data_IF_283970800523
#
_entry.id   IF_283970800523
#
_cell.length_a   1.000
_cell.length_b   1.000
_cell.length_c   1.000
_cell.angle_alpha   90.00
_cell.angle_beta   90.00
_cell.angle_gamma   90.00
#
_symmetry.space_group_name_H-M   'P 1'
#
loop_
_entity.id
_entity.type
_entity.pdbx_description
1 polymer ?
#
# COMPACT_ATOMS: atom_id res chain seq x y z
N UNK A 1 -9.94 28.67 -32.61
CA UNK A 1 -11.42 28.65 -31.65
C UNK A 1 -11.10 27.92 -30.23
N UNK A 2 -12.09 28.57 -29.64
CA UNK A 2 -12.54 28.52 -28.31
C UNK A 2 -13.75 27.30 -28.23
N UNK A 3 -14.21 26.18 -28.02
CA UNK A 3 -15.06 25.66 -27.31
C UNK A 3 -16.44 26.23 -26.83
N UNK A 4 -17.04 25.98 -26.10
CA UNK A 4 -18.44 26.91 -25.34
C UNK A 4 -17.74 26.54 -23.92
N UNK A 5 -17.03 26.09 -23.48
CA UNK A 5 -16.50 26.12 -21.68
C UNK A 5 -15.45 27.01 -22.24
N UNK A 6 -15.10 27.63 -23.29
CA UNK A 6 -13.52 28.45 -23.59
C UNK A 6 -12.26 27.43 -23.43
N UNK A 7 -12.38 26.28 -23.77
CA UNK A 7 -11.23 25.94 -23.91
C UNK A 7 -10.70 26.09 -25.37
N UNK A 8 -9.60 26.02 -26.15
CA UNK A 8 -9.24 26.25 -27.18
C UNK A 8 -8.36 25.04 -27.38
N UNK A 9 -7.98 23.97 -28.56
CA UNK A 9 -7.30 23.19 -29.31
C UNK A 9 -6.41 24.07 -30.64
N UNK A 10 -5.21 23.59 -30.18
CA UNK A 10 -4.79 23.90 -32.30
C UNK A 10 -3.86 22.52 -32.31
N UNK A 11 -3.55 21.73 -33.64
CA UNK A 11 -3.09 20.98 -34.03
C UNK A 11 -2.00 21.51 -34.36
N UNK A 12 -0.79 21.23 -34.26
CA UNK A 12 0.60 21.98 -34.40
C UNK A 12 1.50 20.81 -35.39
N UNK A 13 1.79 20.65 -36.77
CA UNK A 13 2.92 19.96 -37.30
C UNK A 13 3.89 19.53 -36.57
N UNK A 14 3.96 18.41 -35.73
CA UNK A 14 5.09 17.41 -35.01
C UNK A 14 6.39 17.83 -36.19
N UNK A 15 7.51 18.51 -35.18
CA UNK A 15 8.66 18.71 -36.28
C UNK A 15 9.48 17.51 -36.43
N UNK A 16 10.50 17.35 -36.74
CA UNK A 16 11.79 16.14 -36.49
C UNK A 16 11.78 15.31 -35.40
N UNK A 17 11.88 14.32 -34.76
CA UNK A 17 12.38 13.91 -33.11
C UNK A 17 14.14 14.55 -32.83
N UNK A 18 13.68 14.80 -31.52
CA UNK A 18 15.26 15.51 -31.06
C UNK A 18 14.56 16.63 -30.06
N UNK A 19 15.56 17.62 -29.53
CA UNK A 19 15.50 18.95 -28.85
C UNK A 19 16.84 19.33 -28.65
N UNK A 20 16.50 20.10 -27.05
CA UNK A 20 15.36 20.26 -26.96
C UNK A 20 15.01 21.82 -27.60
N UNK A 21 13.76 21.41 -27.46
CA UNK A 21 12.93 22.56 -28.31
C UNK A 21 12.15 23.63 -27.39
N UNK A 22 12.08 24.77 -27.79
CA UNK A 22 11.22 25.79 -27.05
C UNK A 22 9.45 25.91 -28.08
N UNK A 23 8.60 25.99 -27.26
CA UNK A 23 7.23 26.03 -27.75
C UNK A 23 6.75 27.53 -26.82
N UNK A 24 6.73 28.37 -27.84
CA UNK A 24 5.90 29.85 -27.52
C UNK A 24 4.92 29.67 -28.08
N UNK A 25 3.78 30.48 -27.36
CA UNK A 25 2.19 30.20 -27.43
C UNK A 25 1.90 32.16 -26.84
N UNK A 26 1.58 32.94 -27.80
CA UNK A 26 1.48 34.14 -27.55
C UNK A 26 0.03 35.09 -27.80
N UNK A 27 -0.94 35.35 -27.11
CA UNK A 27 -2.12 35.93 -27.32
C UNK A 27 -1.72 37.88 -27.31
N UNK A 28 -0.43 37.91 -26.91
CA UNK A 28 0.08 39.22 -26.53
C UNK A 28 1.03 39.19 -25.23
N UNK A 29 0.71 38.25 -24.48
CA UNK A 29 1.27 37.85 -23.52
C UNK A 29 2.12 36.27 -23.66
N UNK A 30 3.37 36.49 -24.14
CA UNK A 30 4.05 35.24 -24.50
C UNK A 30 4.26 34.10 -23.36
N UNK A 31 3.77 32.77 -23.15
CA UNK A 31 3.96 31.77 -22.23
C UNK A 31 5.04 30.87 -23.15
N UNK A 32 5.92 30.93 -22.65
CA UNK A 32 7.49 29.83 -23.29
C UNK A 32 7.34 28.78 -22.48
N UNK A 33 7.90 27.64 -23.13
CA UNK A 33 7.41 26.30 -22.62
C UNK A 33 9.14 25.97 -23.26
N UNK A 34 10.21 25.89 -22.37
CA UNK A 34 11.25 25.32 -22.47
C UNK A 34 11.61 23.62 -22.23
N UNK A 35 12.80 23.20 -23.23
CA UNK A 35 13.17 21.73 -23.14
C UNK A 35 12.06 20.72 -23.23
N UNK A 36 11.48 21.33 -24.45
CA UNK A 36 10.68 20.23 -25.06
C UNK A 36 11.63 19.17 -26.03
N UNK A 37 11.03 17.75 -25.62
CA UNK A 37 11.73 16.88 -26.13
C UNK A 37 10.78 16.13 -27.39
N UNK A 38 10.93 15.94 -28.68
CA UNK A 38 10.07 15.09 -29.74
C UNK A 38 11.09 13.41 -29.95
N UNK A 39 9.78 12.85 -29.56
CA UNK A 39 10.41 11.41 -30.19
C UNK A 39 8.93 10.42 -29.37
N UNK A 40 9.71 9.26 -29.16
CA UNK A 40 8.64 8.40 -29.02
C UNK A 40 7.81 8.23 -26.99
N UNK A 41 7.39 8.28 -27.09
CA UNK A 41 6.07 8.29 -25.64
C UNK A 41 5.53 7.10 -25.60
N UNK A 42 6.43 6.47 -24.40
CA UNK A 42 5.57 4.98 -23.90
C UNK A 42 4.82 4.71 -22.44
N UNK A 43 4.34 3.93 -22.51
CA UNK A 43 3.23 3.57 -21.10
C UNK A 43 3.91 2.70 -20.29
N UNK A 44 4.42 2.59 -19.09
CA UNK A 44 5.04 1.41 -18.77
C UNK A 44 4.42 0.89 -17.68
N UNK A 45 3.30 0.26 -17.35
CA UNK A 45 1.88 -0.41 -16.65
C UNK A 45 2.05 -1.76 -16.29
N UNK A 46 1.96 -1.84 -14.85
CA UNK A 46 1.83 -3.24 -14.36
C UNK A 46 2.03 -3.04 -12.83
N UNK A 47 1.81 -4.89 -12.16
CA UNK A 47 2.14 -4.48 -10.88
C UNK A 47 3.90 -4.69 -10.35
N UNK A 48 3.50 -5.59 -8.77
CA UNK A 48 5.02 -5.55 -9.03
C UNK A 48 6.21 -5.88 -9.65
N UNK A 49 6.54 -6.92 -10.95
CA UNK A 49 7.72 -6.76 -11.48
C UNK A 49 8.16 -5.77 -12.19
N UNK A 50 6.55 -5.22 -12.54
CA UNK A 50 7.26 -4.11 -13.07
C UNK A 50 7.66 -3.12 -12.71
N UNK A 51 7.16 -2.11 -11.43
CA UNK A 51 7.56 -1.76 -10.62
C UNK A 51 8.71 -1.87 -9.82
N UNK A 52 9.31 -2.86 -10.05
CA UNK A 52 10.44 -3.69 -9.69
C UNK A 52 11.79 -2.20 -9.81
N UNK A 53 12.49 -1.87 -8.68
CA UNK A 53 13.35 -0.81 -8.88
C UNK A 53 14.66 -1.20 -9.47
N UNK A 54 15.10 -0.29 -9.73
CA UNK A 54 16.50 -0.44 -9.93
C UNK A 54 17.62 -0.98 -8.62
N UNK A 55 17.54 0.07 -7.88
CA UNK A 55 18.75 -0.47 -6.54
C UNK A 55 17.41 -0.51 -5.25
N UNK A 56 16.41 -0.63 -4.90
CA UNK A 56 15.28 -0.14 -4.24
C UNK A 56 14.74 -2.12 -4.20
N UNK A 57 13.68 -1.99 -3.77
CA UNK A 57 13.34 -3.92 -3.53
C UNK A 57 13.91 -4.66 -4.63
N UNK A 58 14.21 -5.71 -4.08
CA UNK A 58 14.87 -7.13 -5.66
C UNK A 58 16.17 -6.44 -5.63
N UNK A 59 16.32 -5.13 -6.54
CA UNK A 59 18.24 -4.49 -6.53
C UNK A 59 18.69 -5.21 -7.82
N UNK A 60 18.43 -4.71 -9.08
CA UNK A 60 18.86 -5.43 -10.25
C UNK A 60 20.61 -6.13 -10.02
N UNK A 61 20.93 -6.56 -10.96
CA UNK A 61 22.03 -7.14 -11.11
C UNK A 61 22.91 -5.84 -11.70
N UNK A 62 24.05 -5.67 -11.19
CA UNK A 62 25.24 -4.60 -11.28
C UNK A 62 24.41 -3.03 -11.27
N UNK A 63 23.24 -3.02 -9.93
CA UNK A 63 22.40 -1.76 -9.81
C UNK A 63 22.97 -0.80 -9.81
N UNK A 64 24.50 -0.51 -9.11
CA UNK A 64 25.42 0.71 -8.86
C UNK A 64 25.87 0.76 -9.84
N UNK A 65 26.29 -0.11 -11.06
CA UNK A 65 27.00 0.41 -12.17
C UNK A 65 25.95 1.16 -12.96
N UNK A 66 24.60 0.88 -12.74
CA UNK A 66 23.73 1.14 -13.52
C UNK A 66 23.46 2.67 -13.13
N UNK A 67 23.35 2.71 -11.88
CA UNK A 67 22.83 4.32 -11.34
C UNK A 67 24.56 5.25 -11.59
N UNK A 68 25.57 4.86 -11.13
CA UNK A 68 26.64 5.24 -11.60
C UNK A 68 27.06 5.68 -12.83
N UNK A 69 26.45 5.07 -14.03
CA UNK A 69 26.59 5.63 -15.92
C UNK A 69 25.19 5.91 -16.27
N UNK A 70 24.20 6.40 -15.35
CA UNK A 70 23.26 6.87 -16.03
C UNK A 70 23.35 8.02 -16.18
N UNK A 71 23.37 8.47 -17.72
CA UNK A 71 24.24 9.91 -18.25
C UNK A 71 23.10 9.83 -19.64
N UNK A 72 21.71 9.66 -19.60
CA UNK A 72 20.61 9.83 -20.43
C UNK A 72 20.05 10.91 -20.81
N UNK A 73 20.41 12.40 -21.11
CA UNK A 73 19.36 13.00 -20.75
C UNK A 73 18.13 13.18 -22.52
N UNK A 74 18.39 12.52 -23.31
CA UNK A 74 17.66 12.15 -24.23
C UNK A 74 16.34 10.88 -24.12
N UNK A 75 16.56 10.32 -22.70
CA UNK A 75 15.40 9.59 -22.17
C UNK A 75 14.91 10.63 -20.75
N UNK A 76 13.42 10.53 -20.93
CA UNK A 76 12.53 11.35 -19.69
C UNK A 76 11.86 10.26 -19.22
N UNK A 77 12.17 10.35 -18.28
CA UNK A 77 10.88 10.12 -17.11
C UNK A 77 10.16 10.50 -16.43
N UNK A 78 8.79 10.40 -16.16
CA UNK A 78 7.75 10.66 -15.62
C UNK A 78 6.98 9.41 -14.56
N UNK A 79 7.00 9.43 -13.11
CA UNK A 79 6.71 8.55 -12.31
C UNK A 79 5.26 9.27 -11.71
N UNK A 80 4.28 8.16 -12.13
CA UNK A 80 2.77 9.01 -11.59
C UNK A 80 2.63 8.70 -10.29
N UNK A 81 1.94 9.18 -9.35
CA UNK A 81 1.65 9.14 -8.16
C UNK A 81 0.69 8.35 -8.02
N UNK A 82 0.67 7.18 -7.24
CA UNK A 82 -0.37 6.08 -7.35
C UNK A 82 -1.62 6.52 -6.78
N UNK A 83 -2.97 6.58 -7.39
CA UNK A 83 -3.88 7.35 -6.84
C UNK A 83 -5.17 5.92 -7.00
N UNK A 84 -5.77 6.08 -5.91
CA UNK A 84 -7.02 4.85 -6.26
C UNK A 84 -8.03 5.47 -6.63
N UNK A 85 -8.18 5.19 -8.12
CA UNK A 85 -10.03 5.55 -8.34
C UNK A 85 -10.50 4.50 -9.26
N UNK A 86 -11.78 3.76 -8.90
CA UNK A 86 -12.89 2.97 -9.45
C UNK A 86 -13.30 4.02 -10.71
N UNK A 87 -13.19 5.56 -11.27
CA UNK A 87 -13.63 5.98 -11.83
C UNK A 87 -12.26 6.51 -12.87
N UNK A 88 -11.60 6.92 -14.31
CA UNK A 88 -10.89 7.43 -15.16
C UNK A 88 -10.41 8.75 -15.05
N UNK A 89 -9.44 8.68 -14.32
CA UNK A 89 -9.46 10.46 -13.67
C UNK A 89 -8.00 10.88 -14.58
N UNK A 90 -8.97 12.24 -14.83
CA UNK A 90 -8.53 13.58 -15.73
C UNK A 90 -6.88 14.31 -15.57
N UNK A 91 -6.24 13.90 -14.71
CA UNK A 91 -5.30 14.62 -13.93
C UNK A 91 -4.24 13.37 -13.10
N UNK A 92 -3.51 13.73 -13.03
CA UNK A 92 -2.07 12.83 -12.43
C UNK A 92 -0.84 13.94 -12.07
N UNK A 93 -0.55 13.16 -11.11
CA UNK A 93 0.22 13.84 -10.09
C UNK A 93 1.23 13.03 -10.67
N UNK A 94 2.98 13.85 -10.39
CA UNK A 94 4.31 13.32 -10.94
C UNK A 94 4.69 12.71 -9.30
N UNK A 95 5.39 11.91 -8.44
CA UNK A 95 6.14 11.55 -6.97
C UNK A 95 7.76 12.24 -7.75
N UNK A 96 8.05 12.58 -8.77
CA UNK A 96 9.40 13.21 -9.01
C UNK A 96 9.15 14.90 -9.36
N UNK A 97 8.17 15.72 -9.29
CA UNK A 97 8.33 16.83 -9.91
C UNK A 97 8.46 17.20 -11.02
N UNK A 98 7.55 15.71 -12.12
CA UNK A 98 7.09 16.27 -13.27
C UNK A 98 8.39 15.69 -13.97
N UNK A 99 8.23 15.57 -15.36
CA UNK A 99 9.34 14.69 -16.31
C UNK A 99 10.94 15.51 -16.04
N UNK A 100 11.67 14.40 -15.98
CA UNK A 100 12.90 14.28 -14.68
C UNK A 100 13.77 13.57 -16.22
N UNK A 101 15.13 14.10 -16.27
CA UNK A 101 16.74 13.57 -17.36
C UNK A 101 16.82 12.31 -16.63
N UNK A 102 17.29 11.33 -17.37
CA UNK A 102 17.71 10.01 -17.08
C UNK A 102 19.03 10.21 -16.48
N UNK A 103 19.23 10.46 -15.16
CA UNK A 103 20.26 10.33 -14.47
C UNK A 103 20.53 10.03 -12.97
N UNK A 104 22.00 9.73 -12.72
CA UNK A 104 21.82 8.82 -11.43
C UNK A 104 21.14 9.27 -10.43
N UNK A 105 20.85 10.52 -9.89
CA UNK A 105 19.72 11.00 -9.37
C UNK A 105 18.43 10.95 -9.36
N UNK A 106 18.14 10.26 -10.52
CA UNK A 106 16.73 9.99 -11.22
C UNK A 106 16.19 8.73 -11.14
N UNK A 107 17.22 7.79 -11.65
CA UNK A 107 17.09 6.29 -11.75
C UNK A 107 16.76 4.82 -10.44
N UNK A 108 16.92 5.76 -9.55
CA UNK A 108 17.54 4.64 -8.78
C UNK A 108 15.88 3.84 -7.95
N UNK A 109 15.42 4.54 -8.29
CA UNK A 109 13.87 4.13 -7.52
C UNK A 109 12.81 4.04 -9.41
N UNK A 110 13.15 4.06 -10.27
CA UNK A 110 12.24 3.66 -11.44
C UNK A 110 12.20 2.70 -11.97
N UNK A 111 11.24 2.41 -12.57
CA UNK A 111 10.91 1.00 -12.53
C UNK A 111 11.95 0.41 -14.12
N UNK A 112 12.78 -0.71 -13.02
CA UNK A 112 13.97 -1.06 -14.13
C UNK A 112 13.48 -1.72 -15.60
N UNK A 113 12.33 -2.14 -15.42
CA UNK A 113 11.99 -3.04 -16.73
C UNK A 113 11.97 -1.55 -18.27
N UNK A 114 11.27 -0.34 -16.89
CA UNK A 114 11.17 0.69 -17.97
C UNK A 114 12.05 1.57 -18.34
N UNK A 115 13.28 1.75 -17.59
CA UNK A 115 14.48 1.96 -17.93
C UNK A 115 15.26 1.16 -19.15
N UNK A 116 15.73 -0.03 -18.49
CA UNK A 116 16.16 -0.83 -19.55
C UNK A 116 15.76 -0.61 -21.48
N UNK A 117 14.44 -0.57 -21.08
CA UNK A 117 13.52 -0.51 -22.56
C UNK A 117 13.71 0.39 -23.02
N UNK A 118 13.71 1.93 -22.55
CA UNK A 118 13.83 3.14 -22.86
C UNK A 118 15.23 3.15 -23.09
N UNK A 119 16.24 2.77 -22.43
CA UNK A 119 17.42 2.80 -23.11
C UNK A 119 18.01 1.72 -24.33
N UNK A 120 17.57 0.68 -24.37
CA UNK A 120 17.33 0.32 -25.75
C UNK A 120 16.52 0.89 -27.02
N UNK A 121 16.12 1.02 -26.75
CA UNK A 121 14.94 2.29 -27.82
C UNK A 121 15.44 2.97 -28.14
N UNK A 122 16.04 3.87 -26.99
CA UNK A 122 16.56 5.28 -27.76
C UNK A 122 18.49 4.68 -28.13
N UNK A 123 19.20 3.59 -27.93
CA UNK A 123 19.87 3.26 -28.74
C UNK A 123 19.83 2.78 -30.17
N UNK A 124 18.57 2.32 -30.18
CA UNK A 124 18.09 1.97 -31.04
C UNK A 124 17.83 2.44 -32.63
N UNK A 125 16.67 3.73 -32.20
CA UNK A 125 15.81 4.87 -32.66
C UNK A 125 16.92 5.54 -32.94
N UNK A 126 17.54 6.18 -32.09
CA UNK A 126 18.46 7.13 -31.92
C UNK A 126 17.68 8.59 -32.09
N UNK A 127 16.40 8.59 -31.19
CA UNK A 127 15.08 9.39 -30.81
C UNK A 127 15.37 9.96 -29.08
N UNK A 128 14.98 10.92 -28.97
CA UNK A 128 14.21 11.01 -27.77
C UNK A 128 13.31 10.07 -26.84
N UNK A 129 13.42 9.33 -26.41
CA UNK A 129 12.23 8.73 -25.51
C UNK A 129 11.79 9.42 -24.20
N UNK A 130 10.61 8.98 -23.96
CA UNK A 130 10.11 9.12 -22.88
C UNK A 130 9.20 8.35 -22.21
N UNK A 131 9.65 7.95 -20.68
CA UNK A 131 8.55 6.78 -20.40
C UNK A 131 7.51 7.54 -19.39
N UNK A 132 6.60 6.77 -19.30
CA UNK A 132 5.33 7.00 -18.26
C UNK A 132 5.52 5.96 -17.36
N UNK A 133 6.52 6.15 -16.14
CA UNK A 133 5.64 4.73 -14.86
C UNK A 133 4.84 4.97 -14.24
N UNK A 134 3.74 3.82 -14.89
CA UNK A 134 2.66 4.17 -13.91
C UNK A 134 2.17 2.68 -13.59
N UNK A 135 3.45 1.74 -12.68
CA UNK A 135 3.39 1.00 -11.54
C UNK A 135 2.72 0.82 -10.25
N UNK A 136 2.22 -0.25 -9.98
CA UNK A 136 1.83 -0.45 -8.66
C UNK A 136 1.68 -2.14 -8.18
N UNK A 137 3.24 -2.25 -7.11
CA UNK A 137 2.76 -3.31 -6.47
C UNK A 137 2.40 -3.81 -5.28
N UNK A 138 1.86 -5.04 -5.37
CA UNK A 138 1.01 -5.55 -4.12
C UNK A 138 -0.73 -4.54 -4.36
N UNK A 139 -0.99 -4.64 -5.79
CA UNK A 139 -2.15 -4.67 -6.09
C UNK A 139 -2.73 -5.83 -6.84
N UNK A 140 -3.81 -6.67 -6.39
CA UNK A 140 -4.52 -7.52 -7.36
C UNK A 140 -4.55 -7.32 -9.36
N UNK A 141 -4.06 -8.64 -9.39
CA UNK A 141 -3.88 -8.93 -11.04
C UNK A 141 -5.06 -8.34 -11.97
N UNK A 142 -6.55 -8.01 -11.02
CA UNK A 142 -7.54 -8.13 -11.62
C UNK A 142 -7.44 -6.49 -11.78
N UNK A 143 -7.09 -5.34 -11.05
CA UNK A 143 -7.06 -4.43 -11.31
C UNK A 143 -5.86 -3.41 -12.80
N UNK A 144 -5.31 -4.68 -13.11
CA UNK A 144 -4.90 -4.78 -14.88
C UNK A 144 -5.25 -5.33 -15.75
N UNK A 145 -6.64 -6.04 -15.04
CA UNK A 145 -7.32 -6.57 -16.49
C UNK A 145 -8.41 -5.77 -16.92
N UNK A 146 -8.62 -5.73 -17.84
CA UNK A 146 -10.23 -4.97 -18.47
C UNK A 146 -11.73 -5.62 -17.43
N UNK A 147 -12.52 -4.66 -16.80
CA UNK A 147 -13.41 -4.87 -16.77
C UNK A 147 -15.00 -6.06 -17.36
N UNK A 148 -14.46 -5.56 -18.93
CA UNK A 148 -15.22 -6.44 -19.74
C UNK A 148 -14.57 -8.27 -19.89
N UNK A 149 -13.26 -8.33 -19.34
CA UNK A 149 -12.76 -9.47 -19.55
C UNK A 149 -13.35 -10.42 -18.43
N UNK A 150 -13.13 -9.24 -17.00
CA UNK A 150 -13.17 -9.96 -15.63
C UNK A 150 -14.68 -10.52 -15.50
N UNK A 151 -16.00 -9.60 -16.31
CA UNK A 151 -17.08 -9.85 -16.03
C UNK A 151 -17.67 -11.31 -17.13
N UNK A 152 -16.75 -11.90 -17.71
CA UNK A 152 -16.73 -12.85 -18.29
C UNK A 152 -16.62 -14.21 -17.84
N UNK A 153 -16.11 -13.58 -16.15
CA UNK A 153 -15.37 -15.22 -15.28
C UNK A 153 -16.35 -14.47 -13.70
N UNK A 154 -16.96 -16.10 -13.32
CA UNK A 154 -18.56 -15.55 -12.67
C UNK A 154 -17.71 -15.60 -11.55
N UNK A 155 -16.53 -16.07 -11.47
CA UNK A 155 -15.98 -15.43 -9.25
C UNK A 155 -15.58 -14.00 -9.61
N UNK A 156 -16.17 -13.65 -10.70
CA UNK A 156 -15.43 -11.71 -10.74
C UNK A 156 -16.71 -11.16 -10.68
N UNK A 157 -18.30 -11.68 -10.99
CA UNK A 157 -19.35 -10.77 -10.77
C UNK A 157 -19.80 -9.79 -9.80
N UNK A 158 -19.51 -10.29 -8.40
CA UNK A 158 -19.70 -9.80 -7.37
C UNK A 158 -18.73 -8.42 -7.43
N UNK A 159 -17.54 -8.68 -7.73
CA UNK A 159 -16.58 -7.89 -7.38
C UNK A 159 -16.62 -6.32 -8.07
N UNK A 160 -17.16 -6.83 -9.97
CA UNK A 160 -17.16 -6.13 -10.85
C UNK A 160 -18.66 -5.35 -10.73
N UNK A 161 -19.41 -6.16 -10.04
CA UNK A 161 -20.56 -5.01 -9.74
C UNK A 161 -20.65 -4.25 -8.66
N UNK A 162 -19.81 -4.28 -7.70
CA UNK A 162 -19.34 -3.28 -6.59
C UNK A 162 -18.41 -2.27 -7.19
N UNK A 163 -17.59 -2.70 -7.98
CA UNK A 163 -17.04 -1.36 -8.90
C UNK A 163 -17.91 -0.45 -10.12
N UNK A 164 -18.45 -1.02 -10.19
CA UNK A 164 -19.57 -0.43 -11.29
C UNK A 164 -20.45 0.72 -10.22
N UNK A 165 -20.96 -0.10 -8.83
CA UNK A 165 -21.59 0.66 -8.29
C UNK A 165 -20.69 1.67 -8.09
N UNK A 166 -19.44 1.76 -7.41
CA UNK A 166 -18.65 2.84 -7.07
C UNK A 166 -18.15 3.75 -7.79
N UNK A 167 -18.62 3.70 -9.34
CA UNK A 167 -18.43 4.46 -10.40
C UNK A 167 -20.07 5.54 -10.39
N UNK A 168 -20.78 4.59 -10.09
CA UNK A 168 -22.64 5.68 -10.49
C UNK A 168 -22.52 6.25 -8.90
N UNK A 169 -22.34 5.47 -7.82
CA UNK A 169 -22.46 6.03 -6.46
C UNK A 169 -21.72 5.09 -5.50
N UNK A 170 -20.00 6.25 -5.04
CA UNK A 170 -19.02 5.95 -4.03
C UNK A 170 -19.59 5.52 -3.17
N UNK A 171 -20.57 6.37 -1.96
CA UNK A 171 -21.20 5.92 -0.70
C UNK A 171 -21.69 5.15 -0.63
N UNK A 172 -22.60 4.44 -1.69
CA UNK A 172 -23.57 3.73 -1.52
C UNK A 172 -22.87 1.96 -1.64
N UNK A 173 -21.33 1.78 -3.05
CA UNK A 173 -20.67 1.00 -2.96
C UNK A 173 -19.82 0.43 -1.00
N UNK A 174 -19.56 1.77 -0.78
CA UNK A 174 -18.77 1.79 0.59
C UNK A 174 -19.68 1.21 1.59
N UNK A 175 -20.82 1.64 1.53
CA UNK A 175 -21.75 0.86 2.56
C UNK A 175 -22.19 -0.55 2.47
N UNK A 176 -22.26 -1.30 0.82
CA UNK A 176 -22.00 -2.48 0.32
C UNK A 176 -20.49 -3.21 0.75
N UNK A 177 -19.39 -2.41 0.50
CA UNK A 177 -18.38 -3.34 1.26
C UNK A 177 -18.35 -3.58 2.30
N UNK A 178 -18.84 -2.64 3.20
CA UNK A 178 -18.68 -2.51 4.81
C UNK A 178 -19.34 -3.56 5.39
N UNK A 179 -20.78 -3.97 4.78
CA UNK A 179 -21.72 -4.97 5.00
C UNK A 179 -20.76 -6.28 4.72
N UNK A 180 -20.30 -6.21 3.60
CA UNK A 180 -19.59 -7.82 3.07
C UNK A 180 -18.44 -8.07 4.45
N UNK A 181 -17.73 -6.81 4.47
CA UNK A 181 -16.55 -7.20 5.56
C UNK A 181 -17.14 -7.45 6.93
N UNK A 182 -18.31 -7.03 7.64
CA UNK A 182 -18.59 -7.23 8.41
C UNK A 182 -19.12 -8.93 8.63
N UNK A 183 -19.67 -9.26 7.53
CA UNK A 183 -20.43 -10.28 7.68
C UNK A 183 -19.18 -11.56 7.28
N UNK A 184 -17.60 -11.40 6.78
CA UNK A 184 -16.94 -12.27 6.64
C UNK A 184 -16.38 -12.13 7.58
N UNK A 185 -15.88 -11.25 8.49
CA UNK A 185 -15.45 -10.93 9.72
C UNK A 185 -16.05 -12.11 10.89
N UNK A 186 -17.62 -11.71 10.73
CA UNK A 186 -18.61 -12.25 11.58
C UNK A 186 -18.58 -13.97 11.22
N UNK A 187 -18.18 -14.66 10.26
CA UNK A 187 -17.69 -15.95 9.93
C UNK A 187 -16.34 -16.25 10.10
N UNK A 188 -15.37 -15.49 10.33
CA UNK A 188 -14.20 -15.43 10.78
C UNK A 188 -14.31 -15.86 12.15
N UNK A 189 -15.16 -14.98 13.01
CA UNK A 189 -14.79 -14.70 14.10
C UNK A 189 -15.81 -16.37 14.91
N UNK A 190 -16.53 -16.59 14.22
CA UNK A 190 -16.76 -18.22 14.83
C UNK A 190 -16.09 -19.22 14.31
N UNK A 191 -14.83 -19.46 13.69
CA UNK A 191 -14.08 -20.18 13.66
C UNK A 191 -12.59 -19.85 14.52
N UNK A 192 -12.45 -19.05 14.10
CA UNK A 192 -11.27 -18.23 15.83
C UNK A 192 -11.56 -18.41 16.96
N UNK A 193 -10.73 -19.20 17.51
CA UNK A 193 -10.87 -20.20 18.82
C UNK A 193 -10.48 -18.96 19.93
N UNK A 194 -9.74 -17.77 19.48
CA UNK A 194 -9.65 -16.38 20.09
C UNK A 194 -10.91 -16.23 20.68
N UNK A 195 -11.85 -15.97 20.12
CA UNK A 195 -13.26 -15.78 20.47
C UNK A 195 -13.99 -16.53 21.24
N UNK A 196 -15.17 -16.32 21.75
CA UNK A 196 -16.41 -16.93 22.12
C UNK A 196 -17.58 -15.78 21.71
N UNK A 197 -18.48 -16.45 20.65
CA UNK A 197 -19.27 -15.74 19.88
C UNK A 197 -18.38 -14.37 19.43
N UNK A 198 -18.88 -13.32 19.51
CA UNK A 198 -18.41 -11.65 19.30
C UNK A 198 -17.75 -11.52 20.52
N UNK A 199 -17.04 -12.57 21.73
CA UNK A 199 -16.27 -11.69 22.74
C UNK A 199 -15.12 -12.45 22.40
N UNK A 200 -13.77 -11.27 22.15
CA UNK A 200 -12.55 -11.82 22.34
C UNK A 200 -12.13 -12.31 23.53
N UNK A 201 -11.73 -13.40 23.59
CA UNK A 201 -11.51 -14.48 25.14
C UNK A 201 -10.09 -14.26 25.37
N UNK A 202 -9.03 -13.82 24.18
CA UNK A 202 -8.10 -14.10 24.41
C UNK A 202 -7.02 -12.68 24.24
N UNK A 203 -8.02 -11.72 23.87
CA UNK A 203 -7.63 -10.25 24.51
C UNK A 203 -7.66 -9.81 25.97
N UNK A 204 -8.32 -10.60 26.94
CA UNK A 204 -8.76 -10.49 28.56
C UNK A 204 -7.48 -10.43 28.92
N UNK A 205 -7.69 -9.58 29.99
CA UNK A 205 -5.89 -9.23 30.84
C UNK A 205 -6.34 -10.28 31.53
N UNK A 206 -7.00 -11.32 32.22
CA UNK A 206 -6.35 -12.78 33.21
C UNK A 206 -6.84 -13.56 32.28
N UNK A 207 -6.79 -13.85 30.89
CA UNK A 207 -6.52 -14.77 30.08
C UNK A 207 -4.89 -15.65 30.13
N UNK A 208 -5.23 -16.88 30.60
CA UNK A 208 -4.06 -17.45 30.90
C UNK A 208 -3.27 -18.28 29.58
N UNK A 209 -2.28 -17.48 29.25
CA UNK A 209 -1.32 -17.95 28.16
C UNK A 209 -0.50 -18.31 28.20
N UNK A 210 -0.29 -19.22 29.96
CA UNK A 210 0.74 -20.38 29.78
C UNK A 210 1.11 -21.47 28.79
N UNK A 211 -0.29 -21.24 27.91
CA UNK A 211 0.05 -22.53 26.80
C UNK A 211 1.07 -21.76 25.14
N UNK A 212 0.68 -20.64 25.45
CA UNK A 212 0.86 -19.85 24.45
C UNK A 212 2.79 -19.83 23.77
N UNK A 213 3.15 -19.98 22.43
CA UNK A 213 4.44 -19.60 22.14
C UNK A 213 5.07 -18.02 22.48
N UNK A 214 6.30 -17.67 22.19
CA UNK A 214 7.15 -16.50 21.49
C UNK A 214 7.11 -16.23 20.63
N UNK A 215 7.45 -15.13 19.82
CA UNK A 215 7.88 -14.45 19.07
C UNK A 215 8.43 -13.07 19.35
N UNK A 216 9.48 -12.70 18.18
CA UNK A 216 10.13 -11.49 18.34
C UNK A 216 9.43 -10.30 17.46
N UNK A 217 8.99 -9.33 18.15
CA UNK A 217 8.64 -8.02 17.39
C UNK A 217 9.92 -7.00 17.41
N UNK A 218 9.84 -6.09 16.58
CA UNK A 218 9.49 -6.43 14.81
C UNK A 218 10.28 -7.43 14.49
N UNK A 219 9.25 -8.27 13.03
CA UNK A 219 9.52 -9.62 12.63
C UNK A 219 8.69 -10.18 11.82
N UNK A 220 8.97 -10.89 10.76
CA UNK A 220 8.13 -12.08 10.21
C UNK A 220 7.62 -13.41 10.87
N UNK A 221 6.30 -13.69 11.26
CA UNK A 221 5.70 -15.00 11.70
C UNK A 221 6.48 -16.27 10.71
N UNK A 222 6.58 -15.89 9.27
CA UNK A 222 6.93 -17.13 8.30
C UNK A 222 8.81 -17.54 9.00
N UNK A 223 9.31 -16.47 9.19
CA UNK A 223 10.73 -16.86 9.32
C UNK A 223 10.80 -17.07 10.87
N UNK A 224 10.17 -17.15 11.81
CA UNK A 224 9.83 -17.37 13.03
C UNK A 224 8.84 -18.49 14.02
N UNK A 225 8.13 -19.02 12.62
CA UNK A 225 6.92 -19.32 13.22
C UNK A 225 6.41 -20.56 12.37
N UNK A 226 6.24 -19.99 10.96
CA UNK A 226 5.88 -21.25 10.25
C UNK A 226 6.17 -20.63 8.78
N UNK A 227 6.99 -21.06 7.73
CA UNK A 227 7.40 -20.88 6.14
C UNK A 227 6.42 -20.46 5.49
N UNK A 228 5.05 -20.97 5.70
CA UNK A 228 3.97 -21.13 5.17
C UNK A 228 2.92 -20.66 5.94
N UNK A 229 2.67 -19.60 6.29
CA UNK A 229 1.75 -19.10 7.51
C UNK A 229 0.28 -18.50 6.46
N UNK A 230 -0.12 -18.70 6.05
CA UNK A 230 -1.68 -18.15 5.30
C UNK A 230 -2.77 -17.92 6.72
N UNK A 231 -2.92 -17.48 7.45
CA UNK A 231 -4.16 -17.70 8.68
C UNK A 231 -4.23 -16.52 9.89
N UNK A 232 -4.33 -16.99 10.83
CA UNK A 232 -4.76 -15.80 11.91
C UNK A 232 -4.08 -16.07 13.31
N UNK A 233 -3.58 -15.49 13.66
CA UNK A 233 -2.55 -15.14 14.62
C UNK A 233 -2.80 -14.23 15.94
N UNK A 234 -2.85 -14.63 17.09
CA UNK A 234 -2.80 -13.70 18.12
C UNK A 234 -1.79 -13.29 18.87
N UNK A 235 -1.25 -12.20 19.14
CA UNK A 235 0.15 -11.77 19.73
C UNK A 235 -0.41 -10.79 20.33
N UNK A 236 0.43 -11.14 21.94
CA UNK A 236 -0.02 -10.43 23.28
C UNK A 236 1.40 -9.52 24.12
N UNK A 237 1.22 -8.45 24.34
CA UNK A 237 2.45 -8.03 25.12
C UNK A 237 1.48 -7.24 26.11
N UNK A 238 2.13 -7.83 27.66
CA UNK A 238 2.01 -6.43 29.04
C UNK A 238 3.26 -5.54 28.68
N UNK A 239 2.53 -4.56 29.34
CA UNK A 239 3.07 -3.49 29.27
C UNK A 239 2.60 -2.56 30.99
N UNK A 240 3.34 -2.58 31.31
CA UNK A 240 3.56 -1.73 32.65
C UNK A 240 3.22 0.02 32.36
N UNK A 241 2.40 0.45 32.94
CA UNK A 241 2.22 1.56 32.74
C UNK A 241 2.53 2.90 33.54
N UNK A 242 3.56 3.74 33.80
CA UNK A 242 3.57 4.76 34.97
C UNK A 242 2.20 5.56 35.04
N UNK A 243 2.01 5.04 36.49
CA UNK A 243 0.70 5.79 37.22
C UNK A 243 0.43 7.57 36.90
N UNK A 244 1.59 8.32 36.22
CA UNK A 244 0.95 9.52 35.56
C UNK A 244 0.66 9.48 34.02
N UNK A 245 0.63 8.21 33.25
CA UNK A 245 0.05 8.21 32.12
C UNK A 245 -1.60 7.83 32.47
N UNK A 246 -1.88 7.43 33.32
CA UNK A 246 -3.00 6.75 33.56
C UNK A 246 -4.66 7.93 33.54
N UNK A 247 -3.60 9.55 33.43
CA UNK A 247 -4.77 10.88 33.83
C UNK A 247 -5.31 11.25 31.99
N UNK A 248 -4.81 10.37 30.93
CA UNK A 248 -5.23 10.98 30.03
C UNK A 248 -5.55 9.87 28.87
N UNK A 249 -5.69 9.93 27.69
CA UNK A 249 -5.30 9.08 26.80
C UNK A 249 -4.38 8.84 26.25
N UNK A 250 -3.57 7.67 25.55
CA UNK A 250 -2.30 7.34 25.00
C UNK A 250 -3.01 7.37 23.86
N UNK A 251 -1.52 7.02 22.76
CA UNK A 251 -1.61 6.45 21.20
C UNK A 251 -0.25 5.01 21.69
N UNK A 252 -1.00 4.41 20.76
CA UNK A 252 -0.53 3.52 19.95
C UNK A 252 0.30 3.10 18.78
N UNK A 253 1.43 2.98 18.77
CA UNK A 253 2.24 2.78 17.24
C UNK A 253 2.45 1.81 17.34
N UNK A 254 2.20 0.68 16.22
CA UNK A 254 2.38 -0.57 15.62
C UNK A 254 3.35 -0.72 14.38
N UNK A 255 3.64 0.69 14.08
CA UNK A 255 4.41 0.41 12.71
C UNK A 255 3.47 -0.45 10.96
N UNK A 256 4.01 -0.70 10.54
CA UNK A 256 3.19 -1.31 9.55
C UNK A 256 2.88 -3.01 9.53
N UNK A 257 1.39 -3.27 9.94
CA UNK A 257 1.26 -4.86 10.21
C UNK A 257 1.19 -4.78 8.80
N UNK A 258 1.09 -6.43 8.85
CA UNK A 258 1.23 -7.26 7.41
C UNK A 258 0.37 -8.52 7.59
N UNK A 259 -0.77 -8.66 7.04
CA UNK A 259 -1.63 -7.85 6.31
C UNK A 259 -2.56 -6.71 7.05
N UNK A 260 -3.52 -7.56 8.25
CA UNK A 260 -4.73 -6.71 8.76
C UNK A 260 -4.42 -7.30 10.17
N UNK A 261 -4.93 -5.73 10.64
CA UNK A 261 -5.20 -6.17 12.25
C UNK A 261 -6.05 -6.11 12.94
N UNK A 262 -6.72 -6.51 14.04
CA UNK A 262 -7.79 -5.77 15.36
C UNK A 262 -6.52 -5.80 16.18
N UNK A 263 -6.73 -4.63 17.07
CA UNK A 263 -5.78 -3.90 18.02
C UNK A 263 -6.60 -4.13 19.47
N UNK A 264 -6.44 -4.51 20.53
CA UNK A 264 -7.01 -4.51 21.64
C UNK A 264 -6.41 -4.29 22.62
N UNK A 265 -6.87 -3.35 23.75
CA UNK A 265 -6.11 -3.10 24.79
C UNK A 265 -7.18 -3.07 26.16
N UNK A 266 -6.69 -4.27 26.78
CA UNK A 266 -7.47 -4.58 28.43
C UNK A 266 -8.59 -5.41 28.08
N UNK A 267 -8.75 -6.05 26.66
CA UNK A 267 -9.80 -6.74 26.45
C UNK A 267 -10.94 -5.86 25.18
N UNK A 268 -11.07 -4.48 24.75
CA UNK A 268 -11.54 -4.55 24.29
C UNK A 268 -10.68 -3.41 23.15
N UNK A 269 -11.80 -3.31 21.85
CA UNK A 269 -11.31 -2.95 21.03
C UNK A 269 -11.09 -1.54 20.60
N UNK A 270 -9.34 -1.09 20.09
CA UNK A 270 -9.08 0.28 20.16
C UNK A 270 -8.80 0.20 18.72
N UNK A 271 -8.71 -0.09 17.79
CA UNK A 271 -8.41 -0.17 16.19
C UNK A 271 -8.98 -1.41 15.48
N UNK A 272 -8.47 -0.92 14.37
CA UNK A 272 -8.59 -1.89 13.24
C UNK A 272 -8.37 -0.69 11.91
N UNK A 273 -7.16 -1.72 10.47
CA UNK A 273 -6.67 -1.48 9.56
C UNK A 273 -6.84 -2.77 8.76
N UNK A 274 -7.37 -2.18 7.65
CA UNK A 274 -7.18 -3.48 6.64
C UNK A 274 -5.83 -3.02 5.64
N UNK A 275 -4.91 -4.11 5.29
CA UNK A 275 -4.41 -3.90 4.15
C UNK A 275 -2.59 -3.78 4.16
N UNK A 276 -1.81 -4.73 3.35
CA UNK A 276 -0.29 -4.05 3.74
C UNK A 276 0.07 -2.63 3.32
N UNK A 277 0.76 -2.77 4.02
CA UNK A 277 1.98 -1.25 4.22
C UNK A 277 1.70 -0.17 4.97
N UNK A 278 -0.07 -0.21 5.41
CA UNK A 278 -0.55 0.78 6.45
C UNK A 278 0.16 0.79 7.69
N UNK A 279 0.68 2.28 7.95
CA UNK A 279 0.87 2.65 9.03
C UNK A 279 -0.11 2.07 10.20
N UNK A 280 0.22 1.65 11.37
CA UNK A 280 -0.81 1.49 12.33
C UNK A 280 -0.84 2.80 13.71
N UNK A 281 -2.01 3.56 13.71
CA UNK A 281 -1.90 4.96 14.64
C UNK A 281 -3.20 4.27 15.46
N UNK A 282 -3.43 3.97 16.86
CA UNK A 282 -4.48 4.00 17.31
C UNK A 282 -4.66 5.09 18.91
N UNK A 283 -5.63 5.15 19.29
CA UNK A 283 -5.72 5.62 20.37
C UNK A 283 -6.24 4.85 21.26
N UNK A 284 -5.84 5.00 22.64
CA UNK A 284 -6.23 4.38 23.78
C UNK A 284 -7.06 5.34 24.98
N UNK A 285 -8.01 5.24 24.95
CA UNK A 285 -9.12 5.76 25.74
C UNK A 285 -8.72 5.68 27.22
N UNK A 286 -8.49 6.94 27.71
CA UNK A 286 -8.04 6.54 29.56
C UNK A 286 -9.04 5.56 30.31
N UNK A 287 -9.86 5.29 30.41
CA UNK A 287 -10.57 4.26 30.98
C UNK A 287 -10.51 2.94 31.03
N UNK A 288 -9.86 2.92 29.59
CA UNK A 288 -9.44 1.58 29.69
C UNK A 288 -8.23 1.13 30.18
N UNK A 289 -7.50 2.19 30.83
CA UNK A 289 -5.77 2.23 31.41
C UNK A 289 -6.01 1.75 33.08
N UNK A 290 -5.51 0.92 33.57
CA UNK A 290 -5.34 0.33 34.92
C UNK A 290 -3.78 0.63 35.42
N UNK A 291 -4.23 0.38 36.70
CA UNK A 291 -2.66 1.08 36.93
C UNK A 291 -1.97 -1.03 37.23
N UNK A 292 -0.65 -0.70 37.22
CA UNK A 292 0.11 -1.97 37.07
C UNK A 292 0.32 -2.34 35.49
N UNK A 293 -0.04 -3.96 35.78
CA UNK A 293 -0.50 -4.48 34.48
C UNK A 293 -1.27 -4.08 33.41
N UNK A 294 -1.35 -3.76 32.01
CA UNK A 294 -1.91 -3.57 30.74
C UNK A 294 -1.55 -4.84 30.07
N UNK A 295 -2.81 -5.04 28.69
CA UNK A 295 -2.39 -6.05 27.80
C UNK A 295 -2.53 -5.39 26.81
N UNK A 296 -2.14 -5.31 25.58
CA UNK A 296 -1.84 -4.84 24.81
C UNK A 296 -1.79 -6.35 23.91
N UNK A 297 -3.04 -6.86 22.49
CA UNK A 297 -3.15 -7.99 22.15
C UNK A 297 -3.75 -7.81 20.95
N UNK A 298 -3.17 -7.99 19.18
CA UNK A 298 -3.05 -7.76 18.15
C UNK A 298 -3.55 -9.16 16.94
N UNK A 299 -4.88 -9.07 17.20
CA UNK A 299 -4.90 -10.39 16.11
C UNK A 299 -5.03 -9.62 14.85
N UNK A 300 -3.83 -10.45 14.09
CA UNK A 300 -3.34 -10.31 12.70
C UNK A 300 -3.84 -11.36 11.72
N UNK A 301 -4.82 -11.11 11.05
CA UNK A 301 -4.77 -11.86 9.72
C UNK A 301 -3.77 -11.38 8.39
N UNK A 302 -3.45 -12.52 7.52
CA UNK A 302 -2.64 -13.09 6.89
C UNK A 302 -3.32 -13.72 5.20
N UNK A 303 -3.63 -13.27 4.25
CA UNK A 303 -4.01 -13.77 3.43
C UNK A 303 -3.33 -13.70 2.28
N UNK A 304 -1.91 -13.51 2.21
CA UNK A 304 -0.91 -14.57 1.43
C UNK A 304 -0.17 -13.44 1.35
N UNK A 305 1.43 -13.70 1.33
CA UNK A 305 2.74 -13.17 0.82
C UNK A 305 3.50 -13.59 2.66
N UNK A 306 4.13 -12.33 3.10
CA UNK A 306 4.78 -12.45 4.63
C UNK A 306 3.86 -11.85 5.42
N UNK A 307 4.28 -12.26 6.86
CA UNK A 307 3.29 -11.69 7.62
C UNK A 307 3.96 -11.34 8.94
N UNK A 308 3.38 -10.21 9.30
CA UNK A 308 3.93 -10.04 10.90
C UNK A 308 4.03 -8.28 11.18
N UNK A 309 5.54 -7.79 11.76
CA UNK A 309 5.09 -6.70 12.29
C UNK A 309 6.93 -6.15 11.97
N UNK A 310 6.82 -5.81 10.59
CA UNK A 310 8.63 -6.13 10.25
C UNK A 310 8.91 -4.55 10.33
N UNK A 311 10.17 -3.82 10.19
CA UNK A 311 10.66 -2.68 9.97
C UNK A 311 11.03 -2.18 11.58
N UNK A 312 11.10 -0.66 11.70
CA UNK A 312 12.41 -0.42 12.50
C UNK A 312 11.93 -0.61 13.78
N UNK A 313 12.72 -0.46 14.67
CA UNK A 313 11.93 -1.23 16.35
C UNK A 313 11.28 -0.23 17.21
N UNK A 314 12.13 1.40 16.56
CA UNK A 314 11.28 2.86 17.24
C UNK A 314 10.30 3.01 16.69
N UNK A 315 9.58 2.72 15.92
CA UNK A 315 7.83 3.17 15.54
C UNK A 315 7.06 1.82 16.19
N UNK A 316 7.95 1.07 17.01
CA UNK A 316 6.44 0.18 17.66
C UNK A 316 6.89 0.37 18.91
N UNK A 317 5.96 1.97 19.55
CA UNK A 317 5.94 2.61 20.94
C UNK A 317 4.11 2.46 21.78
N UNK A 318 4.22 2.92 22.76
CA UNK A 318 2.89 3.40 23.09
C UNK A 318 3.41 4.83 23.86
N UNK A 319 2.97 6.04 23.59
CA UNK A 319 2.93 7.22 23.89
C UNK A 319 1.92 7.91 24.77
N UNK A 320 1.88 8.61 25.27
CA UNK A 320 1.46 10.13 26.51
C UNK A 320 1.95 11.34 25.57
N UNK A 321 2.67 11.15 24.71
CA UNK A 321 3.11 12.47 23.74
C UNK A 321 4.47 13.15 24.13
N UNK A 322 4.43 12.77 25.78
CA UNK A 322 5.84 13.40 26.52
C UNK A 322 7.10 12.13 26.34
N UNK A 323 7.04 10.74 26.36
CA UNK A 323 7.64 9.64 26.61
C UNK A 323 6.78 8.73 25.59
N UNK A 324 7.45 8.03 25.42
CA UNK A 324 7.77 6.56 24.86
C UNK A 324 8.08 5.16 25.53
N UNK A 325 7.29 4.08 25.52
CA UNK A 325 7.66 3.04 25.89
C UNK A 325 7.51 2.03 24.66
N UNK A 326 8.82 1.38 24.56
CA UNK A 326 8.94 0.27 22.80
C UNK A 326 8.02 -0.70 23.57
N UNK A 327 7.67 -1.10 22.32
CA UNK A 327 7.08 -2.43 22.04
C UNK A 327 7.58 -3.13 21.45
N UNK A 328 9.01 -2.70 21.21
CA UNK A 328 9.57 -4.03 20.54
C UNK A 328 10.25 -5.07 21.78
N UNK A 329 10.11 -6.72 21.40
CA UNK A 329 11.21 -7.34 21.24
C UNK A 329 10.41 -8.61 21.49
N UNK A 330 10.06 -8.93 22.93
CA UNK A 330 9.38 -10.93 22.79
C UNK A 330 7.88 -10.76 23.18
N UNK A 331 6.89 -11.37 22.24
CA UNK A 331 5.59 -11.37 22.44
C UNK A 331 5.29 -12.38 22.70
N UNK A 332 3.95 -12.74 23.39
CA UNK A 332 3.30 -14.28 23.50
C UNK A 332 2.81 -14.36 22.15
N UNK A 333 2.55 -15.74 21.11
CA UNK A 333 1.62 -15.93 20.36
C UNK A 333 1.07 -17.01 20.19
N UNK A 334 -0.28 -16.98 19.75
CA UNK A 334 -0.60 -18.28 19.42
C UNK A 334 -1.45 -17.98 18.23
N UNK A 335 -1.28 -19.33 17.48
CA UNK A 335 -2.10 -19.18 16.05
C UNK A 335 -3.75 -19.89 16.54
N UNK A 336 -4.75 -19.18 15.67
CA UNK A 336 -5.98 -19.30 15.71
C UNK A 336 -7.03 -20.20 14.49
N UNK A 337 -6.13 -19.64 13.26
CA UNK A 337 -6.81 -20.20 12.62
C UNK A 337 -5.18 -20.93 11.38
N UNK A 338 -5.23 -22.00 10.83
CA UNK A 338 -3.61 -22.36 10.12
C UNK A 338 -3.84 -22.16 8.87
N UNK A 339 -4.75 -22.17 8.57
CA UNK A 339 -4.67 -21.82 6.87
C UNK A 339 -6.18 -20.62 6.17
N UNK A 340 -5.91 -19.77 5.52
CA UNK A 340 -6.83 -18.91 5.23
C UNK A 340 -8.18 -19.53 4.33
N UNK A 341 -7.80 -20.35 4.02
CA UNK A 341 -9.10 -21.29 3.14
C UNK A 341 -10.15 -22.13 4.33
N UNK A 342 -9.66 -22.00 5.40
CA UNK A 342 -10.40 -23.00 6.58
C UNK A 342 -11.32 -21.65 6.46
N UNK A 343 -11.69 -20.46 6.42
CA UNK A 343 -12.80 -19.11 6.23
C UNK A 343 -13.04 -19.28 5.21
N UNK A 344 -14.18 -18.10 4.75
CA UNK A 344 -14.56 -17.58 3.71
C UNK A 344 -13.06 -16.88 3.35
N UNK A 345 -12.96 -16.35 1.45
CA UNK A 345 -12.32 -15.42 1.27
C UNK A 345 -12.53 -13.78 1.05
N UNK A 346 -11.59 -13.12 2.01
CA UNK A 346 -11.85 -11.70 2.21
C UNK A 346 -12.51 -11.25 1.17
N UNK A 347 -13.51 -9.76 1.36
CA UNK A 347 -14.01 -9.15 -0.01
C UNK A 347 -13.03 -7.68 -0.44
N UNK A 348 -11.98 -8.46 -1.42
CA UNK A 348 -11.52 -7.76 -1.91
C UNK A 348 -11.92 -5.88 -2.37
N UNK A 349 -11.14 -4.80 -1.86
CA UNK A 349 -11.78 -3.45 -2.00
C UNK A 349 -11.85 -2.80 -3.07
N UNK A 350 -12.55 -2.36 -3.76
CA UNK A 350 -13.37 -1.96 -5.11
C UNK A 350 -11.86 -0.31 -5.03
N UNK A 351 -11.96 -0.05 -3.91
CA UNK A 351 -10.87 0.97 -3.82
C UNK A 351 -9.75 0.14 -4.71
N UNK A 352 -9.18 -0.85 -4.58
CA UNK A 352 -8.03 -1.10 -5.43
C UNK A 352 -8.06 -1.36 -6.62
N UNK A 353 -8.96 -1.14 -7.11
CA UNK A 353 -9.38 -1.80 -8.44
C UNK A 353 -8.78 -0.54 -9.05
N UNK A 354 -8.71 -0.44 -10.12
CA UNK A 354 -8.41 0.35 -11.53
C UNK A 354 -7.61 1.73 -11.32
N UNK A 355 -7.03 1.78 -12.84
CA UNK A 355 -6.41 3.21 -12.97
C UNK A 355 -6.40 3.65 -14.37
#
# INVERSE_FOLDING_TARGET
PTDSEGNWKIEIQTPNAGGPYDISISDGKEIKLSNVMIGEVWICSGQSNMEMPIKGWGKVMNFQQEINQANHPDIRFYQVKKTISPIPLTKGESTMGGWQNCSSQTVENFSAVAYFFARELNQKLNVPIGVIDVTWGGTPAESWTSGKTLDTMWEFHEQIALTRKAEDNMPEAIAIYNRMMNEWEAQVRQKDPGYNNEHPLWAEVDYDTSSWGTIQIPGYIEEQINPGFEGFIWLRREIDLPDEWLKQDLKVELNQIDDDDITFFNGHEIGRTYGIGTARHYAIPRNLLKKGKNILTIRLGDTGGNSGIPGDPSMLYVTNGKGRISLAGEWQQQISIFNKNEVPQQPLSFQTCQF
#
